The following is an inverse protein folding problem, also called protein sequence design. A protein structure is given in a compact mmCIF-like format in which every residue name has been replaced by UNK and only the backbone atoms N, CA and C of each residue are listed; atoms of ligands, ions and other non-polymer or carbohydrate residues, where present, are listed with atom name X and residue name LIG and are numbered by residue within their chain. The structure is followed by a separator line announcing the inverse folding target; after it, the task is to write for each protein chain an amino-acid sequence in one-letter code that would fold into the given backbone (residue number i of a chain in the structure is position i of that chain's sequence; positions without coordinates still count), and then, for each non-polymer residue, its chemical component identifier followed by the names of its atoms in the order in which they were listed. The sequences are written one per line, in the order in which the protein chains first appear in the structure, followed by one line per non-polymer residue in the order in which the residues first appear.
data_IF_487876199620
#
_entry.id   IF_487876199620
#
_cell.length_a   1.000
_cell.length_b   1.000
_cell.length_c   1.000
_cell.angle_alpha   90.00
_cell.angle_beta   90.00
_cell.angle_gamma   90.00
#
_symmetry.space_group_name_H-M   'P 1'
#
loop_
_entity.id
_entity.type
_entity.pdbx_description
1 polymer ?
#
# COMPACT_ATOMS: atom_id res chain seq x y z
N UNK A 1 3.99 32.06 10.87
CA UNK A 1 5.11 30.90 11.11
C UNK A 1 4.92 29.67 10.00
N UNK A 2 5.76 28.98 9.12
CA UNK A 2 5.71 28.13 8.60
C UNK A 2 4.49 27.85 7.72
N UNK A 3 4.85 28.71 6.05
CA UNK A 3 3.84 28.20 5.23
C UNK A 3 4.81 27.15 4.71
N UNK A 4 4.91 25.98 4.59
CA UNK A 4 5.75 25.00 3.89
C UNK A 4 5.10 23.38 3.59
N UNK A 5 4.01 23.63 2.92
CA UNK A 5 2.84 22.76 2.15
C UNK A 5 3.46 22.06 1.21
N UNK A 6 4.06 22.70 0.30
CA UNK A 6 3.97 23.03 -1.32
C UNK A 6 5.03 21.78 -1.66
N UNK A 7 6.21 20.93 -1.15
CA UNK A 7 7.11 20.40 -1.70
C UNK A 7 7.09 19.36 -2.51
N UNK A 8 6.09 18.27 -1.91
CA UNK A 8 6.42 16.77 -2.21
C UNK A 8 5.39 16.20 -3.28
N UNK A 9 4.77 16.85 -4.21
CA UNK A 9 4.21 16.60 -5.30
C UNK A 9 5.80 16.16 -6.76
N UNK A 10 6.72 17.26 -6.00
CA UNK A 10 7.87 16.95 -6.97
C UNK A 10 8.71 15.94 -6.74
N UNK A 11 8.68 15.90 -5.57
CA UNK A 11 9.43 14.44 -5.03
C UNK A 11 9.05 13.22 -5.59
N UNK A 12 7.92 12.83 -5.64
CA UNK A 12 7.53 11.48 -6.27
C UNK A 12 7.79 11.36 -7.44
N UNK A 13 7.69 12.13 -8.39
CA UNK A 13 7.88 12.25 -9.84
C UNK A 13 9.99 11.94 -10.32
N UNK A 14 10.08 12.73 -9.26
CA UNK A 14 12.13 11.97 -9.49
C UNK A 14 12.23 10.84 -9.00
N UNK A 15 12.37 10.75 -7.87
CA UNK A 15 12.20 9.11 -7.21
C UNK A 15 11.61 7.77 -8.46
N UNK A 16 11.02 8.28 -9.08
CA UNK A 16 10.64 7.42 -9.74
C UNK A 16 11.76 6.90 -10.94
N UNK A 17 11.98 7.50 -11.42
CA UNK A 17 13.37 6.99 -12.33
C UNK A 17 14.71 6.41 -12.02
N UNK A 18 15.05 6.33 -11.63
CA UNK A 18 15.88 5.59 -10.35
C UNK A 18 15.36 4.77 -9.94
N UNK A 19 13.90 4.33 -9.53
CA UNK A 19 12.87 3.62 -9.35
C UNK A 19 12.49 2.63 -10.62
N UNK A 20 12.41 2.87 -11.57
CA UNK A 20 12.03 2.42 -12.76
C UNK A 20 13.56 1.35 -13.33
N UNK A 21 14.27 1.80 -12.94
CA UNK A 21 15.39 1.41 -13.84
C UNK A 21 15.99 0.47 -12.86
N UNK A 22 15.70 0.25 -11.35
CA UNK A 22 15.99 -0.72 -10.44
C UNK A 22 14.77 -1.87 -10.72
N UNK A 23 13.84 -1.52 -10.56
CA UNK A 23 12.94 -2.41 -11.03
C UNK A 23 13.03 -3.49 -12.38
N UNK A 24 13.07 -2.53 -13.03
CA UNK A 24 13.26 -3.13 -14.97
C UNK A 24 14.47 -4.38 -14.26
N UNK A 25 16.05 -3.85 -13.59
CA UNK A 25 17.16 -4.60 -13.05
C UNK A 25 16.54 -5.84 -12.28
N UNK A 26 15.82 -5.66 -11.40
CA UNK A 26 14.63 -6.77 -10.62
C UNK A 26 14.24 -7.54 -11.26
N UNK A 27 13.78 -7.25 -11.89
CA UNK A 27 12.69 -7.95 -13.60
C UNK A 27 13.38 -8.87 -14.06
N UNK A 28 14.48 -8.13 -14.73
CA UNK A 28 15.46 -9.46 -15.20
C UNK A 28 15.96 -10.40 -14.42
N UNK A 29 16.14 -9.77 -13.24
CA UNK A 29 17.05 -11.05 -12.62
C UNK A 29 16.11 -11.85 -11.79
N UNK A 30 14.94 -11.42 -12.28
CA UNK A 30 13.69 -12.49 -11.25
C UNK A 30 13.46 -13.55 -12.70
N UNK A 31 13.98 -12.85 -13.93
CA UNK A 31 12.94 -13.56 -14.98
C UNK A 31 14.25 -14.83 -15.15
N UNK A 32 15.42 -14.31 -15.23
CA UNK A 32 16.87 -14.90 -15.09
C UNK A 32 16.52 -16.80 -14.00
N UNK A 33 15.92 -15.89 -13.22
CA UNK A 33 16.12 -17.38 -11.60
C UNK A 33 14.73 -17.61 -11.79
N UNK A 34 14.05 -17.54 -12.70
CA UNK A 34 12.36 -18.34 -13.02
C UNK A 34 12.27 -19.87 -13.00
N UNK A 35 13.64 -19.86 -13.56
CA UNK A 35 13.83 -21.64 -13.78
C UNK A 35 14.39 -22.54 -12.43
N UNK A 36 14.89 -21.80 -11.60
CA UNK A 36 15.11 -22.72 -9.96
C UNK A 36 13.41 -22.17 -9.16
N UNK A 37 13.14 -21.12 -9.16
CA UNK A 37 11.92 -20.77 -8.64
C UNK A 37 10.87 -21.70 -8.91
N UNK A 38 10.72 -22.19 -10.45
CA UNK A 38 9.69 -23.05 -11.22
C UNK A 38 9.49 -24.60 -10.43
N UNK A 39 11.23 -24.88 -10.60
CA UNK A 39 11.70 -26.36 -9.82
C UNK A 39 11.25 -26.04 -8.28
N UNK A 40 11.49 -24.96 -7.51
CA UNK A 40 11.16 -24.56 -6.10
C UNK A 40 10.06 -25.26 -5.84
N UNK A 41 8.96 -24.13 -6.48
CA UNK A 41 7.11 -24.44 -6.28
C UNK A 41 6.94 -25.46 -6.96
N UNK A 42 7.36 -26.19 -7.83
CA UNK A 42 6.97 -27.90 -8.33
C UNK A 42 7.11 -28.32 -6.82
N UNK A 43 8.43 -28.89 -6.58
CA UNK A 43 8.53 -29.59 -5.33
C UNK A 43 7.69 -28.72 -4.14
N UNK A 44 7.41 -27.56 -3.40
CA UNK A 44 6.76 -27.45 -2.21
C UNK A 44 4.89 -27.62 -2.55
N UNK A 45 4.72 -27.20 -3.49
CA UNK A 45 3.37 -27.50 -3.90
C UNK A 45 2.95 -29.29 -4.51
N UNK A 46 3.87 -29.95 -4.33
CA UNK A 46 4.17 -30.82 -5.40
C UNK A 46 2.89 -30.84 -6.35
N UNK A 47 3.53 -30.47 -7.26
CA UNK A 47 2.89 -30.15 -8.84
C UNK A 47 3.64 -31.06 -9.77
N UNK A 48 3.19 -31.60 -11.00
CA UNK A 48 3.88 -33.11 -11.82
C UNK A 48 4.82 -31.46 -12.90
N UNK A 49 4.16 -30.47 -13.52
CA UNK A 49 4.68 -29.15 -13.83
C UNK A 49 3.91 -28.01 -13.56
N UNK A 50 5.02 -27.14 -13.44
CA UNK A 50 4.69 -25.69 -12.59
C UNK A 50 4.65 -24.85 -14.07
N UNK A 51 3.71 -24.08 -14.26
CA UNK A 51 3.24 -23.79 -15.81
C UNK A 51 4.61 -22.19 -15.84
N UNK A 52 4.84 -21.59 -17.01
CA UNK A 52 6.04 -20.65 -17.27
C UNK A 52 5.55 -18.91 -15.96
N UNK A 53 6.48 -18.98 -15.30
CA UNK A 53 6.54 -17.56 -14.28
C UNK A 53 6.15 -16.52 -15.26
N UNK A 54 5.67 -15.90 -15.00
CA UNK A 54 5.62 -14.30 -15.46
C UNK A 54 5.92 -13.10 -14.26
N UNK A 55 7.19 -12.50 -14.50
CA UNK A 55 6.72 -11.32 -13.41
C UNK A 55 6.30 -9.49 -13.73
N UNK A 56 5.59 -9.46 -13.32
CA UNK A 56 4.92 -7.99 -13.45
C UNK A 56 5.46 -7.39 -12.07
N UNK A 57 5.66 -5.85 -12.18
CA UNK A 57 5.97 -5.04 -11.05
C UNK A 57 4.37 -4.54 -10.73
N UNK A 58 4.09 -4.22 -9.51
CA UNK A 58 2.21 -3.79 -9.72
C UNK A 58 2.51 -2.73 -8.56
N UNK A 59 2.51 -1.61 -9.63
CA UNK A 59 2.48 0.02 -9.04
C UNK A 59 1.55 0.35 -8.14
N UNK A 60 0.42 -0.59 -7.57
CA UNK A 60 -0.69 -0.36 -7.18
C UNK A 60 -0.01 -0.33 -5.52
N UNK A 61 0.89 -1.22 -5.20
CA UNK A 61 1.81 -1.05 -3.64
C UNK A 61 1.97 0.08 -3.49
N UNK A 62 2.84 0.99 -4.29
CA UNK A 62 3.03 2.20 -4.21
C UNK A 62 1.99 2.98 -4.10
N UNK A 63 1.47 2.70 -4.60
CA UNK A 63 0.16 3.93 -4.29
C UNK A 63 -0.86 3.59 -3.55
N UNK A 64 -0.65 2.53 -2.57
CA UNK A 64 -1.58 1.92 -1.57
C UNK A 64 -0.76 2.70 -0.20
N UNK A 65 0.58 2.46 -0.08
CA UNK A 65 1.87 3.05 0.44
C UNK A 65 1.41 4.66 0.40
N UNK A 66 1.44 5.01 -0.70
CA UNK A 66 1.25 6.57 -0.66
C UNK A 66 -0.43 7.27 0.09
N UNK A 67 -1.01 6.65 -0.19
CA UNK A 67 -2.29 6.85 0.36
C UNK A 67 -3.00 6.30 2.03
N UNK A 68 -2.15 4.98 2.53
CA UNK A 68 -1.76 5.04 3.91
C UNK A 68 -0.89 6.17 4.53
N UNK A 69 -0.04 6.62 4.11
CA UNK A 69 0.95 8.07 4.33
C UNK A 69 0.04 9.04 4.53
N UNK A 70 -1.02 9.79 4.12
CA UNK A 70 -1.79 10.25 3.83
C UNK A 70 -2.68 10.31 4.55
N UNK A 71 -3.22 9.03 4.96
CA UNK A 71 -4.20 8.21 6.03
C UNK A 71 -3.38 8.52 7.70
N UNK A 72 -2.47 8.43 7.84
CA UNK A 72 -1.84 8.42 8.93
C UNK A 72 -1.48 9.94 9.21
N UNK A 73 -0.96 10.79 8.53
CA UNK A 73 -1.21 12.22 8.64
C UNK A 73 -2.24 12.63 9.21
N UNK A 74 -3.41 12.39 8.49
CA UNK A 74 -4.43 12.69 8.59
C UNK A 74 -4.90 12.37 10.52
N UNK A 75 -4.84 11.51 10.43
CA UNK A 75 -5.16 11.10 11.79
C UNK A 75 -4.08 11.60 13.06
N UNK A 76 -3.30 12.05 12.29
CA UNK A 76 -2.08 12.67 13.17
C UNK A 76 -2.62 13.92 13.57
N UNK A 77 -3.16 14.51 12.32
CA UNK A 77 -3.30 15.89 12.28
C UNK A 77 -4.45 16.44 13.36
N UNK A 78 -5.50 15.29 12.96
CA UNK A 78 -6.93 15.42 13.54
C UNK A 78 -6.96 14.91 15.39
N UNK A 79 -5.59 14.49 15.71
CA UNK A 79 -5.23 13.73 17.01
C UNK A 79 -4.70 15.31 17.86
N UNK A 80 -4.07 15.89 17.17
CA UNK A 80 -3.80 17.16 17.43
C UNK A 80 -4.65 18.21 17.86
N UNK A 81 -5.76 18.35 17.02
CA UNK A 81 -7.02 18.76 16.48
C UNK A 81 -7.75 17.99 17.42
N UNK A 82 -8.09 18.50 19.09
CA UNK A 82 -8.97 17.69 19.84
C UNK A 82 -10.31 18.78 20.14
N UNK A 83 -11.38 18.92 19.18
CA UNK A 83 -12.60 19.23 19.66
C UNK A 83 -13.66 18.31 19.28
N UNK A 84 -13.90 17.95 19.73
CA UNK A 84 -15.20 16.60 20.43
C UNK A 84 -16.52 16.93 19.54
N UNK A 85 -16.86 15.68 18.86
CA UNK A 85 -18.55 15.03 18.60
C UNK A 85 -18.38 13.79 18.44
N UNK A 86 -18.50 12.86 19.64
CA UNK A 86 -19.12 11.47 19.46
C UNK A 86 -19.69 10.80 20.76
N UNK A 87 -20.48 11.86 20.81
CA UNK A 87 -21.47 11.41 22.09
C UNK A 87 -22.04 10.10 21.53
N UNK A 88 -22.06 8.66 21.95
CA UNK A 88 -23.04 7.86 21.35
C UNK A 88 -24.56 7.93 21.70
N UNK A 89 -25.18 8.05 20.67
CA UNK A 89 -26.60 8.35 20.26
C UNK A 89 -27.13 7.08 21.03
N UNK A 90 -27.57 6.77 22.50
CA UNK A 90 -28.05 6.00 23.03
C UNK A 90 -29.58 6.10 22.85
N UNK A 91 -30.24 5.47 21.81
CA UNK A 91 -31.56 5.79 21.61
C UNK A 91 -32.45 4.84 22.58
N UNK A 92 -33.07 6.20 23.28
CA UNK A 92 -33.75 6.30 24.17
C UNK A 92 -35.40 5.62 23.64
N UNK A 93 -35.19 4.14 23.89
CA UNK A 93 -36.27 3.28 23.66
C UNK A 93 -37.47 3.79 25.62
N UNK A 94 -38.16 4.89 24.84
CA UNK A 94 -39.46 4.79 25.94
C UNK A 94 -40.41 4.07 25.53
N UNK A 95 -40.47 2.95 26.38
CA UNK A 95 -41.34 2.17 26.15
C UNK A 95 -42.85 2.85 27.29
N UNK A 96 -43.42 3.40 25.94
CA UNK A 96 -44.71 3.81 26.27
C UNK A 96 -46.20 2.49 26.24
N UNK A 97 -46.13 2.76 28.16
CA UNK A 97 -47.31 1.73 28.27
C UNK A 97 -48.37 3.33 27.87
N UNK A 98 -49.28 2.22 27.55
CA UNK A 98 -50.85 2.50 27.67
C UNK A 98 -51.69 1.13 26.97
#
# INVERSE_FOLDING_TARGET
MTRDAVGLDSQLKDMGELDRKQIDDSLAVLNKASGYLRSLLGKELRLRTTPALQFRYDESIARGRYLSSLIDRALEEDSEHGDGADTPDTGDCQEERH
#
